data_IF_620357690980
#
_entry.id   IF_620357690980
#
_cell.length_a   1.000
_cell.length_b   1.000
_cell.length_c   1.000
_cell.angle_alpha   90.00
_cell.angle_beta   90.00
_cell.angle_gamma   90.00
#
_symmetry.space_group_name_H-M   'P 1'
#
loop_
_entity.id
_entity.type
_entity.pdbx_description
1 polymer ?
#
# COMPACT_ATOMS: atom_id res chain seq x y z
N UNK A 1 39.80 -25.81 34.61
CA UNK A 1 38.91 -26.33 34.32
C UNK A 1 37.10 -25.58 33.64
N UNK A 2 36.99 -24.62 34.37
CA UNK A 2 35.49 -23.87 34.37
C UNK A 2 35.31 -22.92 33.40
N UNK A 3 36.44 -21.98 33.37
CA UNK A 3 36.48 -21.04 31.68
C UNK A 3 36.53 -22.27 30.28
N UNK A 4 37.62 -22.79 30.28
CA UNK A 4 37.39 -24.05 28.98
C UNK A 4 35.97 -24.63 28.48
N UNK A 5 35.36 -24.57 29.44
CA UNK A 5 34.23 -25.28 29.16
C UNK A 5 32.84 -24.15 28.94
N UNK A 6 33.49 -23.14 29.13
CA UNK A 6 32.36 -21.64 28.95
C UNK A 6 32.53 -21.24 27.86
N UNK A 7 33.94 -21.44 27.48
CA UNK A 7 34.54 -20.46 26.17
C UNK A 7 34.09 -21.56 25.27
N UNK A 8 34.28 -22.82 25.26
CA UNK A 8 33.78 -23.96 24.64
C UNK A 8 32.22 -24.20 24.02
N UNK A 9 31.54 -23.85 24.90
CA UNK A 9 29.69 -23.40 25.34
C UNK A 9 29.32 -22.42 24.29
N UNK A 10 30.20 -21.52 24.55
CA UNK A 10 29.96 -20.50 24.11
C UNK A 10 29.88 -19.90 22.31
N UNK A 11 31.50 -20.32 22.03
CA UNK A 11 31.08 -21.01 20.80
C UNK A 11 30.73 -21.20 19.75
N UNK A 12 30.25 -22.70 20.95
CA UNK A 12 29.59 -23.42 20.01
C UNK A 12 27.90 -23.34 19.85
N UNK A 13 27.38 -22.12 20.93
CA UNK A 13 26.61 -21.70 20.80
C UNK A 13 26.27 -20.40 19.67
N UNK A 14 27.51 -19.64 19.34
CA UNK A 14 27.59 -18.72 18.33
C UNK A 14 27.42 -19.17 17.01
N UNK A 15 28.27 -20.30 16.63
CA UNK A 15 27.80 -21.60 15.58
C UNK A 15 26.51 -21.70 15.27
N UNK A 16 26.41 -22.30 16.56
CA UNK A 16 24.58 -22.65 15.90
C UNK A 16 23.57 -20.94 16.04
N UNK A 17 23.88 -20.18 16.41
CA UNK A 17 23.00 -18.73 16.53
C UNK A 17 23.21 -18.52 14.86
N UNK A 18 24.91 -18.68 14.26
CA UNK A 18 25.19 -18.20 13.24
C UNK A 18 24.32 -19.10 11.79
N UNK A 19 24.64 -20.24 12.09
CA UNK A 19 23.52 -21.30 11.12
C UNK A 19 21.87 -20.78 11.26
N UNK A 20 21.72 -20.57 12.46
CA UNK A 20 19.94 -20.26 12.50
C UNK A 20 19.83 -18.98 11.67
N UNK A 21 20.98 -17.86 12.45
CA UNK A 21 20.66 -16.79 11.53
C UNK A 21 20.61 -16.58 9.97
N UNK A 22 21.95 -17.37 9.78
CA UNK A 22 21.76 -17.41 8.01
C UNK A 22 20.58 -18.30 7.22
N UNK A 23 19.99 -19.40 7.74
CA UNK A 23 18.84 -19.78 7.36
C UNK A 23 17.99 -19.26 7.58
N UNK A 24 17.69 -17.90 8.64
CA UNK A 24 16.81 -17.22 8.90
C UNK A 24 16.61 -16.14 7.61
N UNK A 25 18.08 -15.63 7.57
CA UNK A 25 17.99 -14.45 6.66
C UNK A 25 17.86 -15.01 4.96
N UNK A 26 18.19 -16.65 4.83
CA UNK A 26 17.93 -16.77 3.53
C UNK A 26 16.81 -17.17 3.12
N UNK A 27 16.08 -17.60 4.08
CA UNK A 27 14.76 -18.38 4.47
C UNK A 27 13.32 -17.68 4.22
N UNK A 28 13.49 -16.75 5.52
CA UNK A 28 12.57 -15.82 5.72
C UNK A 28 12.52 -13.93 5.87
N UNK A 29 13.87 -13.77 5.85
CA UNK A 29 13.93 -12.44 5.87
C UNK A 29 14.83 -11.42 5.79
N UNK A 30 15.35 -10.57 4.73
CA UNK A 30 16.49 -9.92 4.40
C UNK A 30 16.37 -8.29 4.82
N UNK A 31 17.53 -8.01 4.91
CA UNK A 31 17.52 -6.14 5.26
C UNK A 31 18.15 -5.84 3.58
N UNK A 32 17.66 -4.84 3.32
CA UNK A 32 18.17 -4.37 2.25
C UNK A 32 18.11 -2.79 2.39
N UNK A 33 19.04 -2.38 1.65
CA UNK A 33 19.51 -0.90 1.83
C UNK A 33 18.42 -0.09 0.52
N UNK A 34 17.65 0.78 0.88
CA UNK A 34 17.03 1.26 -0.42
C UNK A 34 17.79 2.71 -0.94
N UNK A 35 17.97 2.40 -2.04
CA UNK A 35 19.03 3.65 -2.96
C UNK A 35 18.25 4.51 -3.63
N UNK A 36 18.33 5.49 -3.86
CA UNK A 36 17.38 6.97 -4.95
C UNK A 36 16.37 7.21 -4.48
N UNK A 37 16.15 8.00 -5.43
CA UNK A 37 14.73 8.91 -5.28
C UNK A 37 13.41 8.36 -6.20
N UNK A 38 13.54 6.99 -6.53
CA UNK A 38 12.55 6.77 -7.61
C UNK A 38 11.08 6.02 -6.44
N UNK A 39 11.67 5.81 -5.14
CA UNK A 39 10.62 5.40 -4.22
C UNK A 39 9.87 7.00 -2.96
N UNK A 40 10.31 7.71 -3.51
CA UNK A 40 10.18 9.19 -2.62
C UNK A 40 8.87 9.15 -2.87
N UNK A 41 7.76 9.77 -2.08
CA UNK A 41 8.13 10.38 -1.16
C UNK A 41 8.22 9.22 -0.04
N UNK A 42 8.22 8.01 -0.28
CA UNK A 42 7.69 6.69 0.85
C UNK A 42 8.92 6.64 1.24
N UNK A 43 10.05 6.64 0.43
CA UNK A 43 11.47 6.03 0.98
C UNK A 43 12.10 7.45 0.28
N UNK A 44 13.75 7.76 1.42
CA UNK A 44 14.51 8.68 1.08
C UNK A 44 14.36 10.23 0.56
N UNK A 45 13.43 10.59 2.06
CA UNK A 45 12.79 11.83 2.21
C UNK A 45 14.09 12.79 2.48
N UNK A 46 15.09 12.74 2.39
CA UNK A 46 16.35 13.67 3.49
C UNK A 46 17.22 14.36 2.33
N UNK A 47 16.94 15.30 1.85
CA UNK A 47 18.15 15.86 1.24
C UNK A 47 18.20 17.08 1.83
N UNK A 48 17.47 17.40 2.70
CA UNK A 48 17.50 18.56 3.70
C UNK A 48 17.59 18.57 5.42
N UNK A 49 19.30 18.60 5.38
CA UNK A 49 19.45 19.00 7.01
C UNK A 49 20.87 18.67 7.18
N UNK A 50 21.47 20.28 7.69
CA UNK A 50 22.31 20.91 8.07
C UNK A 50 23.85 20.63 8.45
N UNK A 51 23.69 18.59 8.28
CA UNK A 51 24.81 18.37 8.84
C UNK A 51 24.44 17.20 7.67
N UNK A 52 25.16 17.06 6.25
CA UNK A 52 24.96 16.35 5.40
C UNK A 52 25.10 14.42 5.59
N UNK A 53 24.52 13.66 5.95
CA UNK A 53 24.19 12.22 6.37
C UNK A 53 23.65 11.64 5.56
N UNK A 54 24.01 11.13 4.40
CA UNK A 54 23.79 9.83 3.36
C UNK A 54 23.19 8.96 4.19
N UNK A 55 22.37 8.97 4.52
CA UNK A 55 21.94 7.63 5.13
C UNK A 55 20.73 6.94 4.37
N UNK A 56 21.06 5.93 4.16
CA UNK A 56 20.40 5.03 2.71
C UNK A 56 19.38 4.73 4.22
N UNK A 57 17.97 4.69 3.70
CA UNK A 57 17.17 3.92 4.63
C UNK A 57 17.26 2.05 4.27
N UNK A 58 17.11 1.28 5.14
CA UNK A 58 17.09 0.03 5.43
C UNK A 58 15.43 -0.37 5.63
N UNK A 59 15.38 -1.71 4.78
CA UNK A 59 13.99 -2.14 4.81
C UNK A 59 14.44 -3.20 5.44
N UNK A 60 13.20 -3.99 6.17
CA UNK A 60 12.85 -5.36 6.01
C UNK A 60 12.48 -5.75 4.87
N UNK A 61 12.77 -6.95 4.41
CA UNK A 61 12.44 -7.64 3.09
C UNK A 61 11.96 -9.33 3.47
N UNK A 62 10.32 -9.39 3.67
CA UNK A 62 10.11 -10.67 3.50
C UNK A 62 9.84 -11.38 2.83
N UNK A 63 10.26 -12.69 2.54
CA UNK A 63 10.15 -13.90 1.77
C UNK A 63 9.15 -14.79 1.70
N UNK A 64 8.44 -15.01 2.64
CA UNK A 64 7.18 -15.71 3.10
C UNK A 64 6.24 -15.50 1.57
N UNK A 65 6.12 -14.64 1.07
CA UNK A 65 5.17 -13.80 -0.23
C UNK A 65 5.17 -14.93 -1.21
N UNK A 66 7.05 -15.25 -1.72
CA UNK A 66 7.22 -16.16 -2.82
C UNK A 66 7.25 -17.47 -2.71
N UNK A 67 6.36 -18.09 -1.44
CA UNK A 67 6.45 -19.62 -1.49
C UNK A 67 4.83 -19.46 -2.24
N UNK A 68 4.29 -19.13 -1.88
CA UNK A 68 2.66 -18.92 -3.32
C UNK A 68 2.40 -18.10 -4.02
N UNK A 69 3.61 -16.93 -4.28
CA UNK A 69 3.59 -15.49 -4.86
C UNK A 69 2.18 -15.15 -4.91
N UNK A 70 2.36 -14.99 -3.26
CA UNK A 70 0.55 -13.92 -3.17
C UNK A 70 1.13 -12.62 -2.62
N UNK A 71 1.18 -11.89 -3.69
CA UNK A 71 0.94 -9.98 -3.96
C UNK A 71 -0.43 -9.54 -3.87
N UNK A 72 -0.14 -8.41 -2.97
CA UNK A 72 -1.40 -7.64 -3.20
C UNK A 72 -0.92 -6.11 -4.08
N UNK A 73 -1.71 -5.34 -5.08
CA UNK A 73 -1.39 -4.40 -4.96
C UNK A 73 -1.29 -3.18 -3.93
N UNK A 74 -0.41 -2.43 -4.08
CA UNK A 74 0.38 -1.20 -3.57
C UNK A 74 1.63 -2.32 -3.01
N UNK A 75 1.83 -3.07 -3.06
CA UNK A 75 2.85 -4.05 -2.04
C UNK A 75 4.54 -3.35 -2.76
N UNK A 76 5.13 -2.93 -1.77
CA UNK A 76 6.49 -2.85 -2.50
C UNK A 76 6.93 -3.81 -2.07
N UNK A 77 7.89 -4.23 -3.43
CA UNK A 77 8.67 -4.98 -3.62
C UNK A 77 10.34 -4.86 -3.95
N UNK A 78 11.10 -6.10 -3.55
CA UNK A 78 12.50 -5.87 -4.01
C UNK A 78 12.40 -6.95 -4.97
N UNK A 79 13.03 -6.51 -6.21
CA UNK A 79 13.56 -7.53 -7.58
C UNK A 79 15.04 -7.11 -7.77
N UNK A 80 15.18 -8.29 -8.71
CA UNK A 80 16.30 -7.62 -9.73
C UNK A 80 15.88 -7.40 -11.28
N UNK A 81 16.96 -6.14 -11.40
CA UNK A 81 16.60 -5.77 -12.73
C UNK A 81 16.51 -6.60 -13.82
N UNK A 82 15.60 -6.51 -14.85
CA UNK A 82 15.61 -7.58 -16.03
C UNK A 82 16.76 -7.41 -16.82
N UNK A 83 17.26 -5.94 -17.34
CA UNK A 83 18.21 -5.38 -17.86
C UNK A 83 19.85 -5.70 -17.04
N UNK A 84 19.99 -6.03 -16.08
CA UNK A 84 21.35 -5.99 -15.27
C UNK A 84 21.10 -6.88 -13.89
N UNK A 85 20.96 -7.85 -13.85
CA UNK A 85 20.23 -9.01 -12.57
C UNK A 85 21.27 -8.53 -11.38
N UNK A 86 22.89 -7.98 -11.35
CA UNK A 86 23.49 -7.46 -9.87
C UNK A 86 22.63 -6.36 -9.47
N UNK A 87 21.82 -5.71 -10.17
CA UNK A 87 21.11 -4.33 -10.02
C UNK A 87 19.95 -5.11 -8.99
N UNK A 88 19.44 -4.57 -7.62
CA UNK A 88 18.17 -4.20 -6.88
C UNK A 88 17.44 -3.12 -7.50
N UNK A 89 15.82 -3.44 -7.99
CA UNK A 89 15.07 -2.35 -7.50
C UNK A 89 14.30 -2.93 -6.77
N UNK A 90 13.67 -1.27 -6.11
CA UNK A 90 12.68 -1.11 -5.15
C UNK A 90 11.72 -0.18 -5.87
N UNK A 91 10.33 -1.29 -6.00
CA UNK A 91 9.20 -0.60 -7.10
C UNK A 91 7.79 -1.04 -6.33
N UNK A 92 7.11 -0.39 -6.65
CA UNK A 92 5.33 -0.60 -5.99
C UNK A 92 4.88 -1.58 -7.02
N UNK A 93 3.99 -2.54 -6.60
CA UNK A 93 2.86 -3.04 -7.43
C UNK A 93 1.76 -2.75 -7.89
N UNK A 94 2.07 -1.98 -9.11
CA UNK A 94 0.76 -1.24 -9.62
C UNK A 94 -0.52 -2.36 -10.37
N UNK A 95 0.03 -3.63 -10.92
CA UNK A 95 -0.89 -4.49 -11.38
C UNK A 95 -0.35 -6.28 -11.58
N UNK A 96 -1.33 -6.38 -11.28
CA UNK A 96 -0.88 -7.98 -10.75
C UNK A 96 -1.29 -9.37 -12.52
N UNK A 97 -0.89 -10.58 -12.38
CA UNK A 97 -1.51 -11.01 -13.66
C UNK A 97 -3.15 -10.85 -14.40
N UNK A 98 -3.24 -10.79 -15.11
CA UNK A 98 -4.77 -10.47 -15.78
C UNK A 98 -5.12 -9.21 -15.56
N UNK A 99 -4.25 -7.98 -15.05
CA UNK A 99 -5.00 -6.99 -14.81
C UNK A 99 -4.03 -5.94 -16.15
N UNK A 100 -5.28 -4.86 -16.29
CA UNK A 100 -5.38 -4.00 -17.33
C UNK A 100 -4.94 -2.73 -16.94
N UNK A 101 -3.70 -2.15 -17.64
CA UNK A 101 -2.86 -1.01 -17.45
C UNK A 101 -2.84 -0.51 -18.47
N UNK A 102 -3.33 0.92 -18.21
CA UNK A 102 -3.35 2.18 -19.44
C UNK A 102 -1.89 2.60 -19.33
N UNK A 103 -1.18 2.93 -20.13
CA UNK A 103 0.04 3.36 -20.02
C UNK A 103 -0.32 5.51 -20.77
N UNK A 104 -0.52 6.37 -19.69
CA UNK A 104 -0.64 7.58 -20.23
C UNK A 104 0.03 8.28 -21.23
N UNK A 105 1.44 8.04 -21.70
CA UNK A 105 2.18 8.08 -22.51
C UNK A 105 1.68 7.60 -23.78
N UNK A 106 1.20 6.64 -24.39
CA UNK A 106 0.78 6.07 -25.31
C UNK A 106 -0.98 5.76 -25.68
N UNK A 107 -1.44 6.28 -24.83
CA UNK A 107 -2.87 5.94 -24.74
C UNK A 107 -3.12 4.12 -25.13
N UNK A 108 -2.21 3.36 -24.83
CA UNK A 108 -1.96 2.08 -25.15
C UNK A 108 -2.55 1.11 -23.54
N UNK A 109 -3.50 0.52 -23.93
CA UNK A 109 -3.84 -0.43 -22.62
C UNK A 109 -3.51 -1.84 -23.06
N UNK A 110 -2.42 -1.73 -21.75
CA UNK A 110 -2.02 -3.53 -22.05
C UNK A 110 -2.76 -4.63 -21.00
N UNK A 111 -2.33 -5.59 -21.15
CA UNK A 111 -3.33 -6.79 -20.36
C UNK A 111 -1.91 -7.34 -19.34
N UNK A 112 -1.55 -7.58 -18.30
CA UNK A 112 -0.77 -8.11 -17.92
C UNK A 112 -0.44 -9.48 -17.71
N UNK A 113 0.49 -9.84 -18.36
CA UNK A 113 0.60 -11.48 -19.09
C UNK A 113 0.72 -12.43 -17.49
N UNK A 114 0.19 -13.79 -17.65
CA UNK A 114 0.19 -14.43 -16.89
C UNK A 114 1.72 -14.41 -16.00
N UNK A 115 2.05 -14.76 -14.85
CA UNK A 115 2.98 -14.58 -14.50
C UNK A 115 3.89 -13.16 -14.38
N UNK A 116 3.15 -12.55 -14.69
CA UNK A 116 4.55 -11.05 -14.40
C UNK A 116 3.27 -10.05 -13.80
N UNK A 117 4.26 -8.82 -13.07
CA UNK A 117 3.47 -8.10 -12.35
C UNK A 117 3.58 -6.86 -13.33
N UNK A 118 3.07 -5.58 -13.21
CA UNK A 118 3.24 -4.19 -13.56
C UNK A 118 4.00 -3.37 -11.85
N UNK A 119 5.04 -2.97 -12.08
CA UNK A 119 5.76 -2.05 -10.97
C UNK A 119 5.86 -0.73 -11.78
N UNK A 120 5.52 0.37 -10.51
CA UNK A 120 5.75 1.80 -10.90
C UNK A 120 6.80 2.07 -9.59
N UNK A 121 7.46 3.61 -9.99
CA UNK A 121 8.19 3.72 -8.67
C UNK A 121 6.72 4.93 -8.21
N UNK A 122 6.96 5.24 -6.89
CA UNK A 122 6.23 6.75 -6.41
C UNK A 122 6.63 7.80 -7.35
N UNK A 123 8.12 8.17 -7.84
CA UNK A 123 8.86 8.97 -8.38
C UNK A 123 8.47 8.58 -9.79
N UNK A 124 7.49 9.28 -10.63
CA UNK A 124 7.84 9.06 -12.16
C UNK A 124 8.75 9.55 -12.80
N UNK A 125 9.37 10.90 -12.43
CA UNK A 125 10.44 11.65 -12.54
C UNK A 125 11.75 10.77 -12.75
N UNK A 126 12.03 10.27 -11.77
CA UNK A 126 13.68 9.31 -10.79
C UNK A 126 13.07 7.71 -11.65
N UNK A 127 12.36 7.70 -11.63
CA UNK A 127 12.04 5.98 -12.07
C UNK A 127 12.24 5.77 -13.11
N UNK A 128 13.01 4.22 -13.03
CA UNK A 128 13.48 3.19 -14.19
C UNK A 128 12.36 2.62 -13.81
N UNK A 129 11.51 1.75 -14.52
CA UNK A 129 10.11 0.99 -13.82
C UNK A 129 9.75 0.53 -14.89
N UNK A 130 8.38 -0.04 -14.79
CA UNK A 130 7.53 -1.54 -15.78
C UNK A 130 7.30 -0.28 -17.29
N UNK A 131 6.98 1.00 -17.07
CA UNK A 131 6.84 1.81 -17.89
C UNK A 131 8.41 2.02 -19.26
N UNK A 132 9.11 1.72 -18.92
CA UNK A 132 10.51 1.82 -19.80
C UNK A 132 10.61 0.11 -20.13
N UNK A 133 10.45 -0.70 -19.41
CA UNK A 133 11.01 -2.16 -19.59
C UNK A 133 9.76 -3.17 -19.60
N UNK A 134 8.48 -2.53 -19.64
CA UNK A 134 7.11 -3.70 -19.53
C UNK A 134 6.99 -4.48 -18.15
N UNK A 135 6.05 -5.60 -18.29
CA UNK A 135 5.68 -6.00 -17.56
C UNK A 135 6.95 -6.78 -17.22
N UNK A 136 6.64 -7.04 -15.46
CA UNK A 136 8.11 -8.44 -15.01
C UNK A 136 8.14 -9.59 -14.32
N UNK A 137 8.69 -10.50 -14.89
CA UNK A 137 8.13 -12.12 -13.99
C UNK A 137 8.28 -12.00 -12.38
N UNK A 138 7.00 -12.44 -11.93
CA UNK A 138 7.33 -12.66 -10.34
C UNK A 138 8.14 -13.61 -10.02
N UNK A 139 9.14 -14.24 -11.02
CA UNK A 139 10.51 -15.03 -10.27
C UNK A 139 11.61 -14.34 -10.19
N UNK A 140 11.29 -12.64 -10.57
CA UNK A 140 12.49 -11.92 -10.50
C UNK A 140 12.44 -11.29 -9.10
N UNK A 141 11.27 -11.39 -8.73
CA UNK A 141 10.64 -10.79 -7.06
C UNK A 141 11.67 -11.65 -6.08
N UNK A 142 12.46 -10.76 -4.90
CA UNK A 142 13.56 -11.03 -4.18
C UNK A 142 12.66 -11.14 -2.28
N UNK A 143 11.59 -9.91 -2.20
CA UNK A 143 10.61 -10.42 -1.98
C UNK A 143 9.94 -9.38 -1.44
N UNK A 144 9.02 -9.00 -0.39
CA UNK A 144 8.54 -7.84 -0.60
C UNK A 144 8.62 -7.11 1.12
N UNK A 145 8.69 -5.78 0.97
CA UNK A 145 9.04 -4.73 1.79
C UNK A 145 8.06 -4.45 2.88
N UNK A 146 8.18 -4.75 4.42
CA UNK A 146 7.23 -4.77 5.07
C UNK A 146 7.40 -4.11 6.37
N UNK A 147 8.85 -3.08 6.66
CA UNK A 147 9.15 -2.41 7.89
C UNK A 147 10.20 -1.72 7.24
N UNK A 148 10.61 -0.26 7.98
CA UNK A 148 11.86 0.58 7.70
C UNK A 148 12.50 0.11 9.05
N UNK A 149 13.95 -0.58 8.76
CA UNK A 149 14.51 -0.34 10.23
C UNK A 149 15.50 0.52 10.37
N UNK A 150 15.43 1.27 9.34
CA UNK A 150 16.74 2.70 10.00
C UNK A 150 16.18 3.59 8.72
N UNK A 151 16.60 4.93 8.98
CA UNK A 151 16.58 5.68 10.46
C UNK A 151 15.56 5.08 11.59
N UNK A 152 15.94 5.26 12.71
CA UNK A 152 15.48 5.21 13.58
C UNK A 152 14.14 5.86 14.14
N UNK A 153 14.52 7.37 14.14
CA UNK A 153 13.74 7.86 13.84
C UNK A 153 11.87 8.03 12.70
N UNK A 154 12.23 6.66 12.07
CA UNK A 154 10.91 6.23 10.92
C UNK A 154 10.55 5.27 11.57
N UNK A 155 10.49 4.56 12.71
CA UNK A 155 10.39 3.22 13.02
C UNK A 155 8.84 3.13 13.29
N UNK A 156 7.69 4.51 13.24
CA UNK A 156 7.06 4.98 13.37
C UNK A 156 5.67 4.44 12.47
N UNK A 157 6.54 4.92 11.16
CA UNK A 157 5.87 5.17 9.84
C UNK A 157 6.16 4.02 8.83
N UNK A 158 4.79 3.33 7.87
CA UNK A 158 4.18 2.28 7.13
C UNK A 158 5.27 1.30 7.46
N UNK A 159 4.07 0.05 7.05
CA UNK A 159 3.10 -0.13 6.59
C UNK A 159 1.94 -0.56 7.42
N UNK A 160 0.87 0.65 7.60
CA UNK A 160 -0.29 0.55 8.47
C UNK A 160 -1.36 1.80 7.41
N UNK A 161 -0.39 2.66 6.51
CA UNK A 161 -0.83 3.61 5.63
C UNK A 161 -0.75 3.47 4.33
N UNK A 162 -1.04 2.53 3.72
CA UNK A 162 -1.68 2.11 2.44
C UNK A 162 -3.30 1.66 2.97
N UNK A 163 -3.93 1.50 4.17
CA UNK A 163 -5.43 0.96 5.16
C UNK A 163 -5.68 2.11 4.79
N UNK A 164 -5.04 3.44 4.92
CA UNK A 164 -5.56 4.84 5.32
C UNK A 164 -5.20 5.83 4.35
N UNK A 165 -5.49 5.69 3.10
CA UNK A 165 -5.90 7.33 2.33
C UNK A 165 -7.20 6.67 1.31
N UNK A 166 -8.00 7.61 1.44
CA UNK A 166 -9.27 8.05 1.13
C UNK A 166 -9.40 7.79 -0.61
N UNK A 167 -10.77 7.58 -1.44
CA UNK A 167 -10.98 7.12 -2.52
C UNK A 167 -10.81 8.64 -3.57
N UNK A 168 -10.05 8.09 -4.45
CA UNK A 168 -9.88 8.57 -5.85
C UNK A 168 -10.32 7.82 -6.57
N UNK A 169 -11.40 7.96 -6.87
CA UNK A 169 -12.62 7.57 -8.03
C UNK A 169 -13.78 8.22 -7.21
N UNK A 170 -14.52 9.24 -6.57
CA UNK A 170 -15.57 9.88 -6.23
C UNK A 170 -16.20 10.47 -7.44
N UNK A 171 -16.63 9.58 -8.31
CA UNK A 171 -18.04 10.11 -9.31
C UNK A 171 -18.92 10.45 -8.41
N UNK A 172 -19.84 11.26 -8.73
CA UNK A 172 -20.96 11.36 -8.43
C UNK A 172 -22.26 10.19 -8.55
N UNK A 173 -21.65 8.76 -9.93
CA UNK A 173 -22.39 7.78 -9.93
C UNK A 173 -22.16 7.02 -8.93
N UNK A 174 -20.53 7.25 -7.92
CA UNK A 174 -19.90 5.80 -7.31
C UNK A 174 -20.52 6.62 -5.89
N UNK A 175 -20.93 7.63 -5.87
CA UNK A 175 -22.22 7.96 -4.50
C UNK A 175 -23.33 7.70 -4.63
N UNK A 176 -24.28 7.98 -5.80
CA UNK A 176 -25.55 7.46 -5.55
C UNK A 176 -25.59 5.96 -5.75
N UNK A 177 -24.64 4.92 -5.89
CA UNK A 177 -24.42 3.51 -5.86
C UNK A 177 -24.25 3.23 -4.66
N UNK A 178 -23.48 4.04 -3.37
CA UNK A 178 -23.65 3.64 -2.10
C UNK A 178 -24.39 4.20 -1.10
N UNK A 179 -25.38 5.40 -1.80
CA UNK A 179 -26.67 5.55 -1.10
C UNK A 179 -27.70 4.29 -1.40
N UNK A 180 -27.74 4.15 -2.40
CA UNK A 180 -28.60 2.42 -2.57
C UNK A 180 -28.32 1.33 -2.28
N UNK A 181 -27.23 1.18 -1.61
CA UNK A 181 -26.27 0.47 -0.51
C UNK A 181 -27.02 0.42 0.96
N UNK A 182 -28.38 1.10 1.39
CA UNK A 182 -28.81 0.52 2.75
C UNK A 182 -28.79 -0.66 3.26
N UNK A 183 -28.20 -1.36 3.85
CA UNK A 183 -28.05 -2.56 4.40
C UNK A 183 -29.78 -3.30 4.99
N UNK A 184 -30.38 -2.29 5.14
CA UNK A 184 -31.97 -3.03 5.67
C UNK A 184 -32.92 -3.22 4.07
N UNK A 185 -32.90 -3.23 2.94
CA UNK A 185 -33.78 -2.87 2.21
C UNK A 185 -33.67 -4.07 0.53
N UNK A 186 -32.62 -4.35 0.79
CA UNK A 186 -32.49 -5.39 -0.32
C UNK A 186 -30.78 -6.31 -0.26
N UNK A 187 -31.52 -7.83 -0.70
CA UNK A 187 -31.08 -8.47 -0.11
C UNK A 187 -29.99 -9.62 -1.17
N UNK A 188 -29.94 -8.51 -2.65
CA UNK A 188 -29.48 -8.93 -3.87
C UNK A 188 -28.19 -9.06 -4.13
N UNK A 189 -27.46 -9.93 -3.97
CA UNK A 189 -26.14 -9.90 -4.86
C UNK A 189 -25.23 -9.06 -5.63
N UNK A 190 -26.69 -8.81 -6.65
CA UNK A 190 -26.29 -8.06 -7.80
C UNK A 190 -27.51 -6.99 -8.36
N UNK A 191 -26.83 -5.74 -8.51
CA UNK A 191 -27.99 -4.47 -8.81
C UNK A 191 -27.31 -3.44 -10.11
N UNK A 192 -28.65 -3.42 -10.89
CA UNK A 192 -28.12 -2.88 -12.48
C UNK A 192 -27.39 -3.71 -13.32
N UNK A 193 -27.35 -4.98 -12.89
CA UNK A 193 -26.37 -5.82 -13.60
C UNK A 193 -24.57 -5.77 -13.21
N UNK A 194 -24.38 -5.16 -12.04
CA UNK A 194 -22.95 -4.93 -11.44
C UNK A 194 -23.53 -5.70 -10.21
N UNK A 195 -22.29 -6.37 -9.55
CA UNK A 195 -22.06 -6.59 -8.40
C UNK A 195 -22.45 -5.31 -7.40
N UNK A 196 -22.95 -5.71 -5.99
CA UNK A 196 -23.24 -4.76 -5.08
C UNK A 196 -22.03 -4.52 -4.31
N UNK A 197 -21.95 -3.11 -3.95
CA UNK A 197 -20.44 -2.86 -3.37
C UNK A 197 -19.85 -3.38 -1.41
N UNK A 198 -20.95 -3.84 -0.99
CA UNK A 198 -20.83 -4.69 0.33
C UNK A 198 -19.84 -5.93 0.01
N UNK A 199 -20.41 -6.58 -1.78
CA UNK A 199 -19.74 -7.87 -1.94
C UNK A 199 -18.23 -7.80 -2.35
N UNK A 200 -17.98 -6.47 -3.41
CA UNK A 200 -16.58 -5.97 -3.46
C UNK A 200 -15.36 -5.68 -2.87
N UNK A 201 -16.25 -5.21 -1.69
CA UNK A 201 -15.44 -4.25 -0.41
C UNK A 201 -15.46 -4.73 0.62
N UNK A 202 -16.41 -5.81 1.39
CA UNK A 202 -16.78 -6.45 2.36
C UNK A 202 -17.67 -5.25 2.99
N UNK A 203 -18.48 -5.91 3.80
CA UNK A 203 -19.48 -5.21 4.81
C UNK A 203 -18.88 -4.42 5.75
N UNK A 204 -17.57 -4.85 6.36
CA UNK A 204 -16.95 -3.72 7.12
C UNK A 204 -16.40 -2.65 6.19
N UNK A 205 -16.26 -2.26 5.35
CA UNK A 205 -15.62 -1.49 5.32
C UNK A 205 -16.81 -0.45 3.84
N UNK A 206 -17.67 -1.00 3.60
CA UNK A 206 -19.03 -0.11 3.15
C UNK A 206 -19.36 0.77 4.00
N UNK A 207 -19.85 0.03 5.44
CA UNK A 207 -20.81 0.93 6.22
C UNK A 207 -20.40 2.09 6.85
N UNK A 208 -18.94 2.28 7.40
CA UNK A 208 -17.92 3.14 7.37
C UNK A 208 -18.16 4.36 6.72
N UNK A 209 -17.81 3.76 5.60
CA UNK A 209 -17.71 4.63 4.70
C UNK A 209 -19.01 5.39 4.16
N UNK A 210 -20.12 4.72 4.31
CA UNK A 210 -21.26 5.34 4.25
C UNK A 210 -21.65 6.65 5.12
N UNK A 211 -21.27 5.91 6.77
CA UNK A 211 -21.03 7.09 7.68
C UNK A 211 -20.20 8.43 7.35
N UNK A 212 -18.95 8.30 6.63
CA UNK A 212 -18.46 9.57 6.56
C UNK A 212 -18.75 10.59 5.69
N UNK A 213 -19.25 9.77 4.40
CA UNK A 213 -20.00 10.76 3.73
C UNK A 213 -20.99 11.19 4.45
N UNK A 214 -22.17 10.61 5.13
CA UNK A 214 -22.82 11.35 5.65
C UNK A 214 -22.37 12.66 6.46
N UNK A 215 -21.05 12.48 7.37
CA UNK A 215 -20.84 13.73 7.86
C UNK A 215 -20.13 15.05 7.10
N UNK A 216 -19.71 14.09 5.68
CA UNK A 216 -19.58 15.16 5.05
C UNK A 216 -20.52 16.11 4.23
N UNK A 217 -21.47 15.36 4.33
CA UNK A 217 -22.71 16.46 3.21
C UNK A 217 -23.05 17.19 4.52
N UNK A 218 -23.02 16.97 5.49
CA UNK A 218 -23.23 18.25 6.17
C UNK A 218 -22.11 18.76 6.55
N UNK A 219 -21.51 18.94 5.97
CA UNK A 219 -20.07 19.71 5.89
C UNK A 219 -20.15 20.70 4.73
N UNK A 220 -20.55 20.11 3.91
CA UNK A 220 -20.55 20.63 2.34
C UNK A 220 -21.91 21.70 2.72
N UNK A 221 -23.07 21.05 2.82
CA UNK A 221 -24.28 22.15 3.45
C UNK A 221 -24.32 23.12 4.01
N UNK A 222 -23.01 23.48 5.44
CA UNK A 222 -23.25 24.03 6.37
C UNK A 222 -21.73 25.03 5.48
N UNK A 223 -20.90 24.74 4.48
CA UNK A 223 -19.88 25.53 3.76
C UNK A 223 -20.30 26.04 2.58
N UNK A 224 -21.40 25.93 1.81
CA UNK A 224 -21.95 25.87 0.58
C UNK A 224 -22.95 26.67 0.43
N UNK A 225 -23.52 26.65 1.68
CA UNK A 225 -24.88 28.06 1.61
C UNK A 225 -25.15 28.94 2.05
N UNK A 226 -25.07 30.07 0.74
CA UNK A 226 -24.77 31.40 1.00
C UNK A 226 -26.48 31.90 0.91
N UNK A 227 -26.77 32.82 1.45
CA UNK A 227 -27.67 33.79 1.78
C UNK A 227 -28.76 33.02 2.54
N UNK A 228 -28.65 32.42 3.80
CA UNK A 228 -29.45 31.97 5.33
C UNK A 228 -29.14 32.44 6.25
N UNK A 229 -29.67 32.87 6.88
CA UNK A 229 -29.35 32.83 8.83
C UNK A 229 -29.01 31.61 9.08
N UNK A 230 -28.21 31.65 10.31
CA UNK A 230 -27.12 30.60 10.59
C UNK A 230 -28.16 29.85 11.46
N UNK A 231 -29.21 30.29 12.23
CA UNK A 231 -30.12 29.83 13.03
C UNK A 231 -30.60 28.80 12.33
N UNK A 232 -31.28 29.09 10.85
CA UNK A 232 -32.23 28.29 10.17
C UNK A 232 -31.17 27.37 9.60
N UNK A 233 -30.47 27.64 9.65
CA UNK A 233 -29.37 26.62 8.97
C UNK A 233 -29.14 25.35 10.05
N UNK A 234 -28.26 25.79 11.05
CA UNK A 234 -28.35 24.58 12.48
C UNK A 234 -29.66 24.47 12.43
N UNK A 235 -30.97 24.79 12.54
CA UNK A 235 -31.87 24.09 12.74
C UNK A 235 -32.46 23.07 11.75
N UNK A 236 -31.85 23.44 10.43
CA UNK A 236 -32.40 22.05 9.18
C UNK A 236 -31.58 21.07 9.75
N UNK A 237 -29.93 20.90 9.95
CA UNK A 237 -28.79 20.24 10.20
C UNK A 237 -29.40 19.52 11.00
N UNK A 238 -29.92 20.20 12.24
CA UNK A 238 -30.71 19.24 13.91
C UNK A 238 -31.55 18.59 13.10
N UNK A 239 -32.37 19.05 12.43
CA UNK A 239 -33.89 17.99 11.88
C UNK A 239 -33.46 16.71 11.31
N UNK A 240 -32.14 17.29 10.46
CA UNK A 240 -31.76 15.81 9.94
C UNK A 240 -31.21 14.90 10.25
N UNK A 241 -30.58 15.99 11.15
CA UNK A 241 -29.85 14.59 12.06
C UNK A 241 -30.38 13.97 13.45
N UNK A 242 -31.45 14.17 13.40
CA UNK A 242 -32.67 14.17 14.40
C UNK A 242 -33.67 13.03 13.92
N UNK A 243 -33.59 12.80 12.71
CA UNK A 243 -34.21 12.13 11.14
C UNK A 243 -32.98 10.98 11.17
N UNK A 244 -31.72 10.96 11.58
CA UNK A 244 -31.22 10.11 10.84
C UNK A 244 -30.87 8.73 11.97
N UNK A 245 -31.07 9.09 13.42
CA UNK A 245 -30.97 8.78 14.48
C UNK A 245 -32.26 7.69 14.87
N UNK A 246 -33.11 7.99 14.58
CA UNK A 246 -34.26 7.15 14.30
C UNK A 246 -34.76 5.56 13.91
#
# INVERSE_FOLDING_TARGET
MAAQNFLWSFTKNCFTFGLIGLTISDRYASIVPVRGSSMSPTFNLTTDSFMGSLSDDYVLVEKFCLQKYKFSHGDVIVFCSPSNHKEKHVKRIIGLPGDWIGTPMTNDVMKVPNGHCWVEGDNPSSSLDSRSFGPIPLGLIKGRVTHILWPPQREALMIKEYNNDLPNKFNWDTLHAWFDDLPCLDNDDFRRGKRANRKIFGEATTAPACQALLCLAIEHISTKTKNVSPDRLLQAIVEICSALDS
#
